data_IF_592517231142
#
_entry.id   IF_592517231142
#
_cell.length_a   1.000
_cell.length_b   1.000
_cell.length_c   1.000
_cell.angle_alpha   90.00
_cell.angle_beta   90.00
_cell.angle_gamma   90.00
#
_symmetry.space_group_name_H-M   'P 1'
#
loop_
_entity.id
_entity.type
_entity.pdbx_description
1 polymer ?
#
# COMPACT_ATOMS: atom_id res chain seq x y z
N UNK A 1 0.07 1.81 -19.28
CA UNK A 1 -1.85 1.73 -20.11
C UNK A 1 -1.56 1.79 -21.52
N UNK A 2 -1.79 3.22 -22.08
CA UNK A 2 -2.05 3.67 -23.31
C UNK A 2 -1.31 3.31 -24.02
N UNK A 3 0.01 3.71 -23.97
CA UNK A 3 1.36 3.21 -24.92
C UNK A 3 1.30 1.73 -25.01
N UNK A 4 0.92 0.92 -24.17
CA UNK A 4 0.63 -0.67 -24.33
C UNK A 4 -0.42 -1.25 -25.16
N UNK A 5 -1.40 0.01 -25.34
CA UNK A 5 -2.67 -0.34 -26.01
C UNK A 5 -2.51 -0.08 -27.78
N UNK A 6 -1.95 1.39 -27.59
CA UNK A 6 -1.21 1.66 -28.93
C UNK A 6 -0.40 0.38 -29.62
N UNK A 7 0.65 0.19 -28.75
CA UNK A 7 1.88 -0.91 -29.60
C UNK A 7 1.26 -2.25 -29.68
N UNK A 8 0.24 -2.47 -28.93
CA UNK A 8 -0.61 -3.88 -29.46
C UNK A 8 -1.00 -3.80 -30.69
N UNK A 9 -2.18 -2.50 -31.03
CA UNK A 9 -2.41 -2.80 -32.07
C UNK A 9 -1.32 -2.50 -33.54
N UNK A 10 -0.25 -1.35 -33.47
CA UNK A 10 0.74 -1.87 -34.29
C UNK A 10 1.27 -3.57 -34.48
N UNK A 11 1.83 -4.15 -33.40
CA UNK A 11 2.56 -5.45 -33.46
C UNK A 11 1.44 -6.86 -33.45
N UNK A 12 0.20 -6.30 -34.26
CA UNK A 12 -0.70 -7.47 -33.70
C UNK A 12 -0.40 -8.33 -35.34
N UNK A 13 -0.49 -7.45 -36.47
CA UNK A 13 -0.18 -8.75 -37.74
C UNK A 13 1.33 -9.00 -37.48
N UNK A 14 2.36 -8.67 -36.33
CA UNK A 14 3.69 -9.60 -37.10
C UNK A 14 3.53 -10.99 -35.24
N UNK A 15 2.24 -10.62 -34.85
CA UNK A 15 1.86 -12.28 -34.16
C UNK A 15 2.41 -12.09 -32.50
N UNK A 16 3.17 -11.10 -32.26
CA UNK A 16 3.51 -10.23 -31.28
C UNK A 16 2.70 -9.95 -30.42
N UNK A 17 2.60 -10.64 -29.08
CA UNK A 17 1.82 -9.90 -27.28
C UNK A 17 2.79 -9.34 -26.55
N UNK A 18 1.72 -8.33 -26.19
CA UNK A 18 1.96 -7.25 -25.20
C UNK A 18 1.98 -7.27 -23.65
N UNK A 19 2.36 -7.73 -23.08
CA UNK A 19 1.78 -7.60 -21.26
C UNK A 19 1.66 -6.50 -20.73
N UNK A 20 1.22 -6.04 -20.20
CA UNK A 20 1.30 -4.96 -19.55
C UNK A 20 0.99 -5.62 -17.92
N UNK A 21 1.98 -4.94 -17.23
CA UNK A 21 2.25 -5.37 -15.38
C UNK A 21 2.48 -4.07 -15.02
N UNK A 22 1.65 -4.17 -14.18
CA UNK A 22 0.98 -2.70 -13.08
C UNK A 22 1.22 -3.62 -11.63
N UNK A 23 2.55 -3.64 -11.15
CA UNK A 23 2.43 -4.37 -9.53
C UNK A 23 2.61 -2.99 -8.71
N UNK A 24 1.67 -2.67 -7.30
CA UNK A 24 1.77 -1.54 -6.63
C UNK A 24 2.61 -1.35 -5.32
N UNK A 25 3.38 -2.13 -4.92
CA UNK A 25 4.16 -1.71 -3.69
C UNK A 25 5.23 -3.37 -3.39
N UNK A 26 6.24 -2.92 -3.90
CA UNK A 26 7.32 -4.63 -4.39
C UNK A 26 8.30 -4.20 -3.17
N UNK A 27 8.82 -5.06 -2.60
CA UNK A 27 9.81 -5.01 -1.40
C UNK A 27 11.58 -4.77 -2.42
N UNK A 28 11.32 -4.07 -2.99
CA UNK A 28 12.89 -4.18 -3.81
C UNK A 28 14.00 -3.30 -2.81
N UNK A 29 15.19 -3.37 -3.23
CA UNK A 29 16.26 -2.55 -2.95
C UNK A 29 15.78 -1.26 -3.10
N UNK A 30 15.67 -0.33 -3.99
CA UNK A 30 14.94 0.86 -4.92
C UNK A 30 14.05 1.38 -3.88
N UNK A 31 13.49 1.02 -2.92
CA UNK A 31 12.86 1.64 -2.42
C UNK A 31 13.63 2.78 -1.17
N UNK A 32 13.24 3.54 -0.92
CA UNK A 32 14.00 4.83 -0.33
C UNK A 32 13.41 4.72 1.12
N UNK A 33 14.09 5.27 2.23
CA UNK A 33 13.39 5.26 4.02
C UNK A 33 12.27 6.09 3.54
N UNK A 34 11.95 6.72 2.96
CA UNK A 34 10.42 7.70 2.80
C UNK A 34 9.80 6.82 2.27
N UNK A 35 9.70 6.00 1.40
CA UNK A 35 8.86 4.95 0.90
C UNK A 35 8.94 3.78 1.95
N UNK A 36 9.81 3.44 2.54
CA UNK A 36 9.26 2.14 3.73
C UNK A 36 8.77 2.94 4.77
N UNK A 37 9.07 4.42 5.54
CA UNK A 37 8.28 4.64 6.81
C UNK A 37 7.15 5.49 6.64
N UNK A 38 6.90 5.31 4.85
CA UNK A 38 5.12 6.02 4.57
C UNK A 38 4.56 4.30 5.15
N UNK A 39 5.42 3.16 3.65
CA UNK A 39 4.61 1.96 4.08
C UNK A 39 4.08 1.40 6.03
N UNK A 40 4.88 1.92 6.71
CA UNK A 40 4.93 1.54 8.02
C UNK A 40 3.74 2.46 8.63
N UNK A 41 3.86 3.92 8.48
CA UNK A 41 2.82 4.55 8.83
C UNK A 41 1.52 3.61 8.51
N UNK A 42 1.12 3.45 7.09
CA UNK A 42 0.01 3.35 6.33
C UNK A 42 0.15 1.56 6.37
N UNK A 43 0.47 1.19 6.90
CA UNK A 43 0.29 -0.44 7.11
C UNK A 43 0.03 -1.05 5.62
N UNK A 44 0.72 -0.62 4.84
CA UNK A 44 1.38 -0.72 3.30
C UNK A 44 1.77 -2.00 3.28
N UNK A 45 1.32 -3.27 2.65
CA UNK A 45 2.04 -4.31 2.49
C UNK A 45 2.55 -4.62 1.42
N UNK A 46 3.79 -4.51 1.69
CA UNK A 46 4.82 -4.85 0.39
C UNK A 46 4.67 -6.36 -0.19
N UNK A 47 4.24 -6.50 -1.62
CA UNK A 47 4.66 -7.68 -1.80
C UNK A 47 6.12 -8.26 -2.05
N UNK A 48 6.15 -9.46 -1.89
CA UNK A 48 7.39 -9.71 -1.73
C UNK A 48 7.93 -10.42 -3.14
N UNK A 49 9.71 -10.12 -4.10
CA UNK A 49 9.71 -9.52 -4.82
C UNK A 49 10.46 -10.81 -5.73
N UNK A 50 10.15 -11.94 -5.13
CA UNK A 50 10.14 -13.28 -5.51
C UNK A 50 8.80 -14.02 -6.15
N UNK A 51 7.77 -13.74 -5.17
CA UNK A 51 6.38 -13.67 -5.75
C UNK A 51 5.76 -12.54 -6.81
N UNK A 52 6.06 -11.77 -7.36
CA UNK A 52 5.70 -10.76 -8.29
C UNK A 52 6.64 -10.71 -9.31
N UNK A 53 7.98 -11.29 -9.21
CA UNK A 53 8.56 -12.19 -10.52
C UNK A 53 7.43 -13.81 -10.79
N UNK A 54 7.22 -14.41 -10.23
CA UNK A 54 6.85 -15.29 -10.49
C UNK A 54 4.95 -14.98 -11.20
N UNK A 55 4.81 -13.95 -10.50
CA UNK A 55 3.34 -13.21 -11.18
C UNK A 55 3.67 -12.80 -12.67
N UNK A 56 4.97 -11.94 -12.86
CA UNK A 56 5.10 -11.81 -14.43
C UNK A 56 5.36 -12.64 -15.09
N UNK A 57 6.28 -13.67 -14.55
CA UNK A 57 6.73 -14.88 -15.53
C UNK A 57 5.64 -16.12 -15.97
N UNK A 58 4.57 -16.05 -14.96
CA UNK A 58 3.09 -16.02 -15.61
C UNK A 58 1.91 -16.01 -16.53
N UNK A 59 1.90 -14.30 -16.19
CA UNK A 59 1.40 -13.60 -17.34
C UNK A 59 1.97 -13.82 -18.81
N UNK A 60 3.01 -13.03 -18.61
CA UNK A 60 3.83 -13.46 -19.65
C UNK A 60 3.50 -15.18 -20.92
N UNK A 61 3.57 -15.64 -19.93
CA UNK A 61 3.46 -17.21 -20.26
C UNK A 61 1.69 -17.80 -21.03
N UNK A 62 0.84 -16.97 -19.94
CA UNK A 62 -0.72 -17.10 -19.87
C UNK A 62 -0.78 -15.83 -21.70
N UNK A 63 -0.17 -15.42 -22.00
CA UNK A 63 -0.33 -14.61 -23.11
C UNK A 63 -1.03 -13.00 -22.33
N UNK A 64 -1.09 -12.63 -20.88
CA UNK A 64 -2.56 -11.67 -20.57
C UNK A 64 -2.28 -10.71 -21.25
N UNK A 65 -3.66 -10.03 -21.51
CA UNK A 65 -3.33 -8.81 -21.57
C UNK A 65 -2.91 -7.71 -21.10
N UNK A 66 -3.46 -7.57 -19.69
CA UNK A 66 -3.13 -6.47 -18.38
C UNK A 66 -3.04 -7.84 -16.89
N UNK A 67 -2.14 -7.06 -15.87
CA UNK A 67 -2.27 -7.88 -15.09
C UNK A 67 -1.95 -6.93 -13.65
N UNK A 68 -2.53 -6.51 -13.26
CA UNK A 68 -2.27 -5.47 -12.16
C UNK A 68 -2.04 -6.48 -10.40
N UNK A 69 -0.86 -5.99 -10.48
CA UNK A 69 -0.34 -6.80 -8.93
C UNK A 69 0.10 -5.99 -7.88
N UNK A 70 -0.70 -6.68 -6.54
CA UNK A 70 -0.90 -6.04 -5.23
C UNK A 70 -1.87 -6.68 -3.91
N UNK A 71 -1.51 -6.19 -3.19
CA UNK A 71 -2.87 -6.63 -2.04
C UNK A 71 -3.74 -5.50 -1.81
N UNK A 72 -4.81 -6.29 -2.10
CA UNK A 72 -5.89 -5.00 -2.06
C UNK A 72 -5.86 -4.04 -0.78
N UNK A 73 -5.55 -3.00 -0.65
CA UNK A 73 -5.21 -2.26 0.54
C UNK A 73 -7.25 -2.17 1.61
N UNK A 74 -8.00 -2.13 0.48
CA UNK A 74 -9.12 -2.47 0.96
C UNK A 74 -9.89 -3.78 1.74
N UNK A 75 -8.92 -4.71 1.38
CA UNK A 75 -9.26 -5.84 2.48
C UNK A 75 -8.52 -6.01 3.96
N UNK A 76 -7.35 -5.11 3.96
CA UNK A 76 -6.93 -4.88 5.11
C UNK A 76 -7.90 -4.11 5.87
N UNK A 77 -8.34 -2.71 5.60
CA UNK A 77 -9.83 -1.39 5.92
C UNK A 77 -10.81 -2.55 6.36
N UNK A 78 -11.26 -3.24 5.64
CA UNK A 78 -12.20 -4.28 5.75
C UNK A 78 -11.78 -5.45 6.90
N UNK A 79 -10.61 -5.87 7.49
CA UNK A 79 -10.00 -6.50 8.57
C UNK A 79 -9.80 -6.05 9.71
N UNK A 80 -9.57 -4.30 9.52
CA UNK A 80 -8.84 -3.06 10.51
C UNK A 80 -10.66 -3.36 11.27
N UNK A 81 -11.39 -2.81 10.21
CA UNK A 81 -13.16 -2.51 10.37
C UNK A 81 -13.51 -3.76 11.11
N UNK A 82 -13.05 -5.18 11.08
CA UNK A 82 -13.93 -6.61 11.45
C UNK A 82 -13.35 -6.65 12.82
N UNK A 83 -12.31 -6.33 13.14
CA UNK A 83 -11.51 -6.46 14.84
C UNK A 83 -11.52 -4.91 15.31
N UNK A 84 -12.68 -4.21 15.32
CA UNK A 84 -11.97 -2.92 16.37
C UNK A 84 -11.67 -3.34 17.51
N UNK A 85 -11.96 -4.29 18.29
CA UNK A 85 -11.60 -4.67 19.37
C UNK A 85 -9.89 -4.64 19.53
N UNK A 86 -9.36 -5.11 19.02
CA UNK A 86 -7.71 -5.03 18.87
C UNK A 86 -7.29 -3.81 18.53
N UNK A 87 -7.43 -3.16 18.08
CA UNK A 87 -7.05 -1.81 18.09
C UNK A 87 -7.38 -1.04 19.31
N UNK A 88 -8.51 -0.97 20.18
CA UNK A 88 -8.57 -0.57 21.18
C UNK A 88 -7.60 -0.73 22.45
N UNK A 89 -6.91 -2.01 22.11
CA UNK A 89 -5.63 -1.93 23.07
C UNK A 89 -4.70 -1.51 22.55
N UNK A 90 -4.25 -0.95 21.47
CA UNK A 90 -3.28 -0.62 20.65
C UNK A 90 -2.85 1.08 21.09
N UNK A 91 -4.39 1.65 21.01
CA UNK A 91 -4.11 2.85 21.24
C UNK A 91 -3.53 3.27 22.93
N UNK A 92 -4.13 3.24 23.60
CA UNK A 92 -4.12 2.91 25.16
C UNK A 92 -2.59 2.76 25.31
N UNK A 93 -1.59 2.28 24.91
CA UNK A 93 -0.65 1.74 24.91
C UNK A 93 0.86 3.31 24.22
N UNK A 94 0.06 3.04 23.25
CA UNK A 94 0.32 4.65 22.15
C UNK A 94 0.57 6.11 22.53
N UNK A 95 -1.05 6.00 23.12
CA UNK A 95 -0.88 7.53 24.33
C UNK A 95 -0.02 8.11 24.99
N UNK A 96 0.50 6.83 25.81
CA UNK A 96 1.39 6.75 27.12
C UNK A 96 2.45 6.95 26.06
N UNK A 97 3.29 6.25 25.07
CA UNK A 97 4.74 6.58 24.68
C UNK A 97 4.55 7.93 23.26
N UNK A 98 3.52 8.44 23.55
CA UNK A 98 3.07 10.06 22.83
C UNK A 98 3.70 10.98 23.34
N UNK A 99 3.11 10.55 24.79
CA UNK A 99 3.02 11.94 25.79
C UNK A 99 4.30 12.11 26.44
N UNK A 100 5.41 10.64 26.53
CA UNK A 100 7.06 10.59 26.71
C UNK A 100 7.82 11.12 25.86
N UNK A 101 6.77 11.17 24.36
CA UNK A 101 7.94 11.48 23.27
C UNK A 101 8.28 13.12 22.75
N UNK A 102 6.81 14.18 23.42
CA UNK A 102 6.18 14.79 22.70
C UNK A 102 6.16 16.41 24.13
N UNK A 103 6.48 15.98 24.87
CA UNK A 103 6.45 17.24 26.12
C UNK A 103 5.18 18.26 25.39
N UNK A 104 4.37 17.80 25.14
CA UNK A 104 3.38 19.40 24.59
C UNK A 104 2.57 20.07 25.60
N UNK A 105 2.90 21.13 25.96
CA UNK A 105 2.28 21.99 27.10
C UNK A 105 0.51 21.77 27.15
N UNK A 106 0.61 20.95 28.19
CA UNK A 106 -0.80 20.89 28.55
C UNK A 106 -1.85 22.36 28.22
N UNK A 107 -3.00 22.40 27.54
CA UNK A 107 -3.45 23.28 26.93
C UNK A 107 -5.13 23.26 27.90
N UNK A 108 -4.59 23.52 29.23
CA UNK A 108 -5.95 23.73 30.24
C UNK A 108 -7.13 24.02 29.95
N UNK A 109 -8.17 23.63 29.59
CA UNK A 109 -9.51 24.01 29.24
C UNK A 109 -9.93 24.79 30.38
N UNK A 110 -9.89 26.11 30.48
CA UNK A 110 -10.74 26.88 31.28
C UNK A 110 -12.13 26.72 31.61
N UNK A 111 -13.05 26.17 32.53
CA UNK A 111 -14.20 26.80 31.85
C UNK A 111 -15.15 28.32 31.74
N UNK A 112 -15.87 28.52 31.36
CA UNK A 112 -16.51 29.66 30.87
C UNK A 112 -17.05 30.32 32.02
N UNK A 113 -16.97 31.16 32.18
CA UNK A 113 -17.50 32.45 33.28
C UNK A 113 -18.41 33.64 32.31
N UNK A 114 -19.56 33.90 32.68
CA UNK A 114 -20.50 34.45 32.51
C UNK A 114 -20.29 36.00 32.91
N UNK A 115 -20.74 36.90 32.24
CA UNK A 115 -20.79 37.85 32.57
C UNK A 115 -21.90 38.56 31.21
#
# INVERSE_FOLDING_TARGET
RGFSEALRREVRADGITITYIAPRAVKTALNTEKILAFGRMTKMKLDEPAWVAKQIARAIAERRKDVFLGFPEKLFVRINAMAPRVVDQLLLENDLKAKTLFHLPTVINQPRSSS
#
